data_IF_473848673181
#
_entry.id   IF_473848673181
#
_cell.length_a   1.000
_cell.length_b   1.000
_cell.length_c   1.000
_cell.angle_alpha   90.00
_cell.angle_beta   90.00
_cell.angle_gamma   90.00
#
_symmetry.space_group_name_H-M   'P 1'
#
loop_
_entity.id
_entity.type
_entity.pdbx_description
1 polymer ?
#
# COMPACT_ATOMS: atom_id res chain seq x y z
N UNK A 1 -1.58 -10.19 20.90
CA UNK A 1 -2.48 -9.07 19.63
C UNK A 1 -2.11 -8.17 18.56
N UNK A 2 -1.82 -7.49 17.94
CA UNK A 2 -1.66 -6.07 17.34
C UNK A 2 -2.85 -5.59 16.96
N UNK A 3 -3.84 -4.50 17.31
CA UNK A 3 -5.09 -4.79 16.85
C UNK A 3 -5.08 -3.97 15.47
N UNK A 4 -5.86 -3.71 14.87
CA UNK A 4 -6.39 -2.86 13.45
C UNK A 4 -6.22 -1.39 13.96
N UNK A 5 -5.97 -1.02 15.13
CA UNK A 5 -6.19 0.45 15.32
C UNK A 5 -4.58 0.70 15.39
N UNK A 6 -3.72 -0.08 15.96
CA UNK A 6 -2.37 -0.32 15.98
C UNK A 6 -1.86 -0.39 14.36
N UNK A 7 -2.21 -0.49 13.73
CA UNK A 7 -1.94 -1.15 12.28
C UNK A 7 -2.15 0.04 12.04
N UNK A 8 -3.97 0.70 11.84
CA UNK A 8 -3.99 1.99 11.07
C UNK A 8 -3.52 3.25 11.42
N UNK A 9 -2.88 3.26 12.75
CA UNK A 9 -2.06 4.46 13.12
C UNK A 9 -0.52 4.30 12.82
N UNK A 10 0.00 2.98 12.41
CA UNK A 10 1.21 2.68 11.85
C UNK A 10 1.47 3.01 10.41
N UNK A 11 0.16 2.46 9.48
CA UNK A 11 0.30 3.05 8.31
C UNK A 11 -0.03 4.65 8.14
N UNK A 12 -0.98 5.10 9.42
CA UNK A 12 -1.08 6.71 9.11
C UNK A 12 0.29 7.42 9.29
N UNK A 13 1.13 7.27 10.68
CA UNK A 13 2.45 7.76 10.28
C UNK A 13 3.33 7.26 9.47
N UNK A 14 3.67 6.28 9.00
CA UNK A 14 4.47 5.62 7.36
C UNK A 14 3.78 6.83 7.07
N UNK A 15 2.99 6.74 6.25
CA UNK A 15 2.53 7.93 5.09
C UNK A 15 2.81 9.24 5.38
N UNK A 16 2.46 9.65 6.47
CA UNK A 16 2.61 10.87 7.25
C UNK A 16 4.32 11.10 6.93
N UNK A 17 5.03 10.75 7.18
CA UNK A 17 6.30 10.90 7.27
C UNK A 17 6.90 10.61 6.20
N UNK A 18 6.77 9.98 5.32
CA UNK A 18 6.73 9.51 3.64
C UNK A 18 6.48 11.15 3.00
N UNK A 19 5.19 11.12 2.99
CA UNK A 19 4.46 12.83 2.50
C UNK A 19 5.44 14.25 2.78
N UNK A 20 5.55 14.06 4.21
CA UNK A 20 5.88 15.71 5.01
C UNK A 20 7.41 15.40 4.27
N UNK A 21 8.35 14.60 4.40
CA UNK A 21 9.65 14.63 3.62
C UNK A 21 9.84 14.90 2.32
N UNK A 22 8.89 14.39 1.73
CA UNK A 22 9.18 14.02 0.08
C UNK A 22 8.80 15.29 -0.68
N UNK A 23 7.85 15.72 0.06
CA UNK A 23 6.66 16.89 -0.48
C UNK A 23 6.21 16.26 -2.01
N UNK A 24 5.71 15.23 -2.13
CA UNK A 24 5.61 14.38 -3.19
C UNK A 24 3.66 13.76 -2.94
N UNK A 25 3.07 14.34 -2.27
CA UNK A 25 1.94 14.12 -1.63
C UNK A 25 1.05 13.80 -2.61
N UNK A 26 0.91 13.76 -3.91
CA UNK A 26 0.43 13.01 -4.77
C UNK A 26 1.30 12.50 -5.89
N UNK A 27 2.08 11.52 -5.42
CA UNK A 27 3.19 11.29 -6.46
C UNK A 27 2.96 9.65 -6.05
N UNK A 28 2.42 8.81 -5.03
CA UNK A 28 1.73 7.92 -4.83
C UNK A 28 0.45 7.16 -4.38
N UNK A 29 -0.13 6.27 -4.67
CA UNK A 29 -1.59 5.87 -4.28
C UNK A 29 -1.12 4.89 -3.49
N UNK A 30 -1.88 4.65 -2.03
CA UNK A 30 -1.50 3.77 -1.25
C UNK A 30 -3.05 2.70 -1.95
N UNK A 31 -2.23 1.29 -2.07
CA UNK A 31 -3.00 0.19 -3.13
C UNK A 31 -3.49 -1.00 -1.87
N UNK A 32 -3.58 -2.02 -2.59
CA UNK A 32 -3.69 -3.34 -1.46
C UNK A 32 -4.39 -3.57 0.06
N UNK A 33 -3.67 -3.97 1.04
CA UNK A 33 -4.13 -4.70 2.57
C UNK A 33 -4.17 -3.28 3.14
N UNK A 34 -3.27 -2.15 3.40
CA UNK A 34 -3.10 -1.45 3.96
C UNK A 34 -3.70 -0.21 3.42
N UNK A 35 -4.10 0.15 2.35
CA UNK A 35 -5.27 0.91 1.88
C UNK A 35 -6.87 0.61 2.26
N UNK A 36 -6.92 -0.70 2.24
CA UNK A 36 -8.43 -1.05 2.86
C UNK A 36 -8.58 -1.38 4.46
N UNK A 37 -7.45 -1.77 5.07
CA UNK A 37 -7.43 -0.67 6.43
C UNK A 37 -7.94 0.31 6.69
N UNK A 38 -7.57 1.54 6.17
CA UNK A 38 -7.46 2.98 5.90
C UNK A 38 -8.72 3.36 5.71
N UNK A 39 -9.65 2.48 4.61
CA UNK A 39 -10.92 2.35 4.27
C UNK A 39 -11.84 1.83 5.22
N UNK A 40 -11.75 0.99 5.95
CA UNK A 40 -12.31 0.76 7.18
C UNK A 40 -12.26 -0.77 7.56
N UNK A 41 -11.73 -1.35 6.81
CA UNK A 41 -11.41 -2.94 6.68
C UNK A 41 -10.61 -3.27 8.02
N UNK A 42 -11.46 -4.75 9.03
CA UNK A 42 -11.06 -4.51 10.20
C UNK A 42 -9.66 -6.61 9.94
N UNK A 43 -9.44 -6.35 8.36
CA UNK A 43 -7.89 -7.06 8.33
C UNK A 43 -6.94 -6.84 8.77
N UNK A 44 -6.10 -7.78 8.93
CA UNK A 44 -4.31 -6.93 9.24
C UNK A 44 -3.25 -7.64 7.94
N UNK A 45 -2.55 -6.44 7.95
CA UNK A 45 -1.57 -6.51 6.53
C UNK A 45 0.20 -6.61 7.03
N UNK A 46 1.37 -6.75 6.60
CA UNK A 46 2.49 -6.42 7.06
C UNK A 46 2.90 -5.69 6.50
N UNK A 47 2.76 -4.91 4.97
CA UNK A 47 2.90 -4.47 3.75
C UNK A 47 2.24 -3.31 3.38
N UNK A 48 2.74 -2.52 2.81
CA UNK A 48 2.47 -1.03 2.43
C UNK A 48 2.59 -1.32 1.08
N UNK A 49 1.88 -1.34 0.03
CA UNK A 49 1.98 -1.18 -1.46
C UNK A 49 1.63 0.32 -1.87
N UNK A 50 2.98 1.21 -2.21
CA UNK A 50 2.78 2.73 -2.93
C UNK A 50 2.92 2.38 -4.77
N UNK A 51 1.74 2.46 -4.98
CA UNK A 51 1.69 2.76 -6.71
C UNK A 51 2.55 4.12 -6.84
N UNK A 52 3.65 4.80 -7.29
CA UNK A 52 4.13 5.75 -7.76
C UNK A 52 3.95 6.12 -9.03
N UNK A 53 3.90 7.69 -8.75
CA UNK A 53 3.75 8.03 -10.08
C UNK A 53 4.77 8.08 -11.79
N UNK A 54 4.49 7.92 -12.62
CA UNK A 54 5.53 7.55 -13.91
C UNK A 54 6.52 8.61 -13.37
N UNK A 55 6.77 9.54 -13.16
CA UNK A 55 8.00 10.67 -13.09
C UNK A 55 9.00 10.29 -11.82
N UNK A 56 8.19 9.38 -10.74
CA UNK A 56 8.95 8.90 -9.86
C UNK A 56 10.17 7.91 -9.60
N UNK A 57 11.09 8.37 -9.73
CA UNK A 57 12.20 7.16 -9.97
C UNK A 57 12.25 5.88 -8.44
N UNK A 58 12.03 5.08 -8.29
CA UNK A 58 11.67 4.38 -7.08
C UNK A 58 13.19 4.38 -5.98
N UNK A 59 14.12 3.89 -6.86
CA UNK A 59 15.62 3.74 -6.08
C UNK A 59 15.72 5.05 -5.52
N UNK A 60 15.27 6.84 -6.13
CA UNK A 60 15.62 7.64 -5.62
C UNK A 60 14.73 7.98 -4.30
N UNK A 61 13.39 7.49 -4.97
CA UNK A 61 12.74 7.50 -3.75
C UNK A 61 13.11 7.08 -2.73
N UNK A 62 13.40 5.74 -2.27
CA UNK A 62 14.06 4.85 -1.58
C UNK A 62 14.90 5.44 -0.81
N UNK A 63 16.13 5.86 -1.29
CA UNK A 63 16.89 6.72 -0.96
C UNK A 63 16.72 8.00 -0.05
N UNK A 64 15.55 8.44 -1.05
CA UNK A 64 14.69 9.74 0.07
C UNK A 64 14.54 9.10 1.65
N UNK A 65 13.62 8.26 1.37
CA UNK A 65 12.94 7.77 2.72
C UNK A 65 13.67 7.24 3.66
N UNK A 66 14.68 6.31 3.07
CA UNK A 66 16.10 6.10 4.17
C UNK A 66 16.40 7.06 4.76
N UNK A 67 16.34 7.93 4.73
CA UNK A 67 16.76 9.49 5.51
C UNK A 67 15.75 9.85 6.84
N UNK A 68 14.41 9.34 6.31
CA UNK A 68 13.54 9.71 7.70
C UNK A 68 14.24 8.73 8.52
N UNK A 69 13.67 9.24 9.85
CA UNK A 69 13.69 8.89 11.08
C UNK A 69 13.20 7.25 11.11
N UNK A 70 12.77 6.27 11.55
CA UNK A 70 11.66 4.70 11.66
C UNK A 70 11.81 4.44 10.30
N UNK A 71 12.51 4.74 9.00
CA UNK A 71 12.53 4.09 8.05
C UNK A 71 13.83 3.39 8.37
N UNK A 72 14.21 2.13 7.41
CA UNK A 72 14.98 0.91 7.23
C UNK A 72 15.19 -0.07 5.98
N UNK A 73 16.16 -0.56 5.43
CA UNK A 73 16.60 -1.36 4.33
C UNK A 73 17.35 -2.92 4.88
N UNK A 74 16.32 -3.83 6.41
CA UNK A 74 16.78 -4.95 6.61
C UNK A 74 16.92 -5.56 5.40
N UNK A 75 17.80 -6.64 5.13
CA UNK A 75 17.94 -7.49 4.26
C UNK A 75 17.23 -6.98 2.62
N UNK A 76 17.39 -5.70 2.56
CA UNK A 76 16.85 -4.83 1.63
C UNK A 76 15.38 -4.49 0.95
N UNK A 77 14.75 -5.13 2.09
CA UNK A 77 13.65 -4.50 2.22
C UNK A 77 13.27 -3.31 3.27
N UNK A 78 12.44 -2.36 1.85
CA UNK A 78 11.96 -1.07 2.73
C UNK A 78 11.09 -1.50 3.79
N UNK A 79 11.46 -0.86 5.51
CA UNK A 79 10.39 -1.71 6.32
C UNK A 79 10.46 0.06 6.96
N UNK A 80 9.27 0.20 7.77
CA UNK A 80 9.11 1.32 8.66
C UNK A 80 9.20 0.18 9.99
N UNK A 81 9.47 1.24 11.11
CA UNK A 81 9.64 1.13 12.26
C UNK A 81 8.45 1.53 13.16
N UNK A 82 7.54 1.87 13.53
CA UNK A 82 6.17 1.96 14.02
C UNK A 82 5.93 0.98 15.14
N UNK A 83 4.51 0.89 15.75
CA UNK A 83 4.14 0.48 17.15
C UNK A 83 4.40 -0.94 16.53
N UNK A 84 4.11 -1.18 14.94
CA UNK A 84 4.27 -2.46 14.22
C UNK A 84 5.27 -2.02 13.15
N UNK A 85 6.26 -3.43 12.57
CA UNK A 85 6.74 -2.79 11.20
C UNK A 85 6.35 -3.33 10.19
N UNK A 86 6.13 -2.67 9.58
CA UNK A 86 6.09 -2.55 7.96
C UNK A 86 7.16 -2.56 6.98
N UNK A 87 6.87 -3.82 5.67
CA UNK A 87 7.39 -3.50 4.99
C UNK A 87 6.58 -2.70 3.66
N UNK A 88 7.27 -2.21 2.66
CA UNK A 88 6.89 -1.12 1.70
C UNK A 88 7.22 -1.37 0.36
N UNK A 89 6.55 -1.89 -0.33
CA UNK A 89 6.62 -1.81 -1.44
C UNK A 89 6.41 -1.01 -2.75
N UNK A 90 7.51 -0.54 -3.53
CA UNK A 90 6.99 0.39 -4.63
C UNK A 90 6.46 -0.57 -6.31
N UNK A 91 5.19 0.28 -6.29
CA UNK A 91 4.45 -0.08 -7.78
C UNK A 91 4.32 0.41 -8.70
N UNK A 92 4.71 0.30 -10.10
CA UNK A 92 4.52 0.92 -11.09
C UNK A 92 3.60 0.75 -12.03
N UNK A 93 3.08 -0.38 -11.40
CA UNK A 93 1.90 -0.91 -11.98
C UNK A 93 0.92 -1.70 -10.79
N UNK A 94 -0.60 -1.54 -11.40
CA UNK A 94 -1.24 -2.44 -10.48
C UNK A 94 -1.15 -3.92 -11.05
N UNK A 95 -1.73 -4.94 -10.53
CA UNK A 95 -1.95 -6.09 -11.18
C UNK A 95 -2.80 -6.33 -13.05
N UNK A 96 -3.72 -5.29 -12.60
CA UNK A 96 -4.61 -4.88 -13.54
C UNK A 96 -3.41 -4.10 -15.15
N UNK A 97 -2.61 -4.10 -14.72
CA UNK A 97 -1.43 -3.07 -15.53
C UNK A 97 -1.98 -1.64 -15.66
N UNK A 98 -2.68 -1.47 -15.02
CA UNK A 98 -2.67 0.25 -14.30
C UNK A 98 -1.76 0.98 -14.18
N UNK A 99 -1.17 2.48 -14.28
CA UNK A 99 -0.65 2.62 -13.52
C UNK A 99 -0.99 3.86 -13.18
N UNK A 100 -0.09 4.71 -11.76
CA UNK A 100 -0.90 6.00 -11.66
C UNK A 100 -1.50 6.43 -11.97
N UNK A 101 -1.23 6.83 -12.99
CA UNK A 101 -1.68 8.03 -14.51
C UNK A 101 -3.21 7.44 -14.76
N UNK A 102 -3.17 6.10 -15.21
CA UNK A 102 -4.38 5.63 -15.02
C UNK A 102 -5.52 5.83 -14.13
N UNK A 103 -5.13 5.56 -13.00
CA UNK A 103 -6.46 5.44 -11.71
C UNK A 103 -6.46 6.67 -10.87
N UNK A 104 -5.79 7.44 -11.03
CA UNK A 104 -5.62 8.57 -10.51
C UNK A 104 -6.92 9.49 -10.20
N UNK A 105 -7.36 9.34 -11.03
CA UNK A 105 -8.48 10.49 -10.82
C UNK A 105 -10.01 9.71 -10.24
N UNK A 106 -9.54 8.21 -10.11
CA UNK A 106 -10.72 6.99 -9.21
C UNK A 106 -9.96 6.89 -8.19
N UNK A 107 -9.54 7.89 -7.24
CA UNK A 107 -8.97 8.40 -6.16
C UNK A 107 -9.80 9.04 -4.65
N UNK A 108 -9.65 9.05 -3.98
CA UNK A 108 -10.54 9.93 -2.72
C UNK A 108 -8.88 9.95 -1.76
N UNK A 109 -8.91 10.81 -0.83
CA UNK A 109 -8.20 11.54 0.22
C UNK A 109 -8.59 11.23 1.56
N UNK A 110 -7.44 10.29 1.96
CA UNK A 110 -7.78 10.06 3.73
C UNK A 110 -6.50 10.94 4.04
N UNK A 111 -6.52 11.59 4.76
CA UNK A 111 -5.53 12.81 5.67
C UNK A 111 -4.10 13.32 4.77
N UNK A 112 -4.82 13.41 3.52
CA UNK A 112 -3.60 13.99 2.34
C UNK A 112 -3.02 12.77 1.52
N UNK A 113 -3.36 11.45 1.94
CA UNK A 113 -3.14 10.32 1.30
C UNK A 113 -3.62 9.87 0.25
N UNK A 114 -3.71 9.84 -1.26
CA UNK A 114 -4.41 9.30 -2.00
C UNK A 114 -4.53 7.81 -2.02
N UNK A 115 -6.23 7.28 -1.96
CA UNK A 115 -6.55 5.59 -1.26
C UNK A 115 -7.14 5.34 -3.08
N UNK A 116 -7.55 4.12 -3.15
CA UNK A 116 -8.59 3.98 -4.46
C UNK A 116 -9.97 4.09 -4.01
N UNK A 117 -10.58 4.76 -4.73
CA UNK A 117 -12.04 4.53 -4.35
C UNK A 117 -12.17 2.63 -4.23
N UNK A 118 -13.45 2.55 -3.62
CA UNK A 118 -13.80 1.12 -2.92
C UNK A 118 -14.17 0.10 -4.48
N UNK A 119 -14.87 1.30 -5.35
CA UNK A 119 -15.24 0.13 -6.65
C UNK A 119 -13.74 -0.29 -7.64
N UNK A 120 -12.70 0.62 -7.48
CA UNK A 120 -11.63 0.66 -8.43
C UNK A 120 -10.72 -0.76 -7.17
N UNK A 121 -10.51 -0.89 -5.95
CA UNK A 121 -10.01 -1.62 -4.97
C UNK A 121 -10.95 -3.15 -5.13
N UNK A 122 -12.03 -3.31 -5.10
CA UNK A 122 -13.05 -4.35 -5.43
C UNK A 122 -12.69 -4.99 -7.40
N UNK A 123 -12.30 -4.03 -7.78
CA UNK A 123 -12.12 -4.46 -9.59
C UNK A 123 -10.55 -5.26 -9.58
N UNK A 124 -9.86 -4.69 -8.53
CA UNK A 124 -8.32 -5.15 -8.65
C UNK A 124 -8.56 -6.47 -7.43
N UNK A 125 -9.29 -6.92 -6.73
CA UNK A 125 -9.52 -7.75 -5.66
C UNK A 125 -10.26 -9.09 -6.24
N UNK A 126 -11.17 -8.57 -6.95
CA UNK A 126 -11.43 -9.43 -7.96
C UNK A 126 -10.14 -10.34 -8.94
N UNK A 127 -9.77 -9.42 -9.09
CA UNK A 127 -9.22 -10.01 -10.22
C UNK A 127 -8.19 -10.94 -9.54
N UNK A 128 -7.47 -10.24 -9.06
CA UNK A 128 -6.44 -11.09 -7.51
C UNK A 128 -6.85 -12.16 -7.41
N UNK A 129 -8.00 -12.50 -6.83
CA UNK A 129 -8.69 -13.59 -6.10
C UNK A 129 -8.98 -14.80 -7.45
N UNK A 130 -9.00 -14.45 -8.63
CA UNK A 130 -9.20 -15.54 -9.82
C UNK A 130 -8.08 -15.50 -10.45
N UNK A 131 -6.94 -15.27 -10.43
CA UNK A 131 -5.55 -15.16 -10.82
C UNK A 131 -4.61 -16.07 -9.76
N UNK A 132 -5.01 -15.88 -8.38
CA UNK A 132 -4.23 -16.93 -7.36
C UNK A 132 -4.55 -17.98 -7.52
N UNK A 133 -5.11 -19.02 -8.35
CA UNK A 133 -5.05 -20.45 -8.62
C UNK A 133 -4.08 -21.10 -8.63
N UNK A 134 -2.58 -20.24 -9.65
CA UNK A 134 -1.33 -20.24 -9.58
C UNK A 134 -0.45 -19.97 -9.02
N UNK A 135 -0.63 -19.58 -8.00
CA UNK A 135 0.59 -19.09 -6.87
C UNK A 135 0.76 -19.82 -5.92
N UNK A 136 2.19 -20.63 -5.72
CA UNK A 136 2.46 -21.07 -4.34
C UNK A 136 1.82 -21.08 -3.07
N UNK A 137 1.52 -19.73 -3.09
CA UNK A 137 0.80 -19.02 -1.58
C UNK A 137 -0.63 -18.87 -2.33
N UNK A 138 -1.43 -19.11 -3.44
CA UNK A 138 -2.57 -18.98 -3.62
C UNK A 138 -3.40 -18.96 -2.68
N UNK A 139 -3.67 -20.36 -2.38
CA UNK A 139 -4.86 -20.36 -1.29
C UNK A 139 -5.40 -19.10 -0.12
N UNK A 140 -3.72 -18.80 0.78
CA UNK A 140 -3.85 -18.07 1.68
C UNK A 140 -3.96 -16.73 1.31
N UNK A 141 -3.55 -16.23 0.40
CA UNK A 141 -4.06 -15.35 -0.48
C UNK A 141 -5.43 -14.98 -1.08
N UNK A 142 -5.55 -16.02 -1.62
CA UNK A 142 -7.40 -15.83 -2.05
C UNK A 142 -7.95 -16.25 -1.33
N UNK A 143 -8.03 -16.56 0.20
CA UNK A 143 -8.76 -16.80 1.37
C UNK A 143 -8.96 -15.16 1.78
N UNK A 144 -7.65 -13.97 1.76
CA UNK A 144 -7.40 -12.44 2.42
C UNK A 144 -8.07 -11.77 1.01
N UNK A 145 -8.42 -12.31 -0.30
CA UNK A 145 -8.98 -11.60 -1.34
C UNK A 145 -10.55 -11.58 -0.76
N UNK A 146 -11.04 -13.00 -0.57
CA UNK A 146 -12.59 -13.26 -0.59
C UNK A 146 -12.82 -12.53 0.89
N UNK A 147 -12.30 -12.41 1.52
CA UNK A 147 -12.81 -11.36 3.02
C UNK A 147 -12.28 -9.95 2.27
N UNK A 148 -11.80 -9.84 1.38
CA UNK A 148 -11.80 -7.82 0.94
C UNK A 148 -13.12 -8.04 0.11
N UNK A 149 -13.78 -8.52 -0.90
CA UNK A 149 -14.75 -8.54 -1.69
C UNK A 149 -15.92 -8.85 -0.86
N UNK A 150 -15.84 -9.46 0.66
CA UNK A 150 -17.49 -9.39 1.31
C UNK A 150 -17.71 -8.36 2.30
#
# INVERSE_FOLDING_TARGET
MVTSDVQRDTIRQCLKAVREYTNHGNDFILVGGAGGILSGSNRTTSDMDLLLAAHVDPHQFQEQILCINGFSAPGGFLTFHGPVSMTIDFLKSTVLEKTYEDIAEHTFQDNGVALLNPDVALAIKLHCYHRRADDENGVRKKKSDFEDIV
#
